data_IF_013711905499
#
_entry.id   IF_013711905499
#
_cell.length_a   1.000
_cell.length_b   1.000
_cell.length_c   1.000
_cell.angle_alpha   90.00
_cell.angle_beta   90.00
_cell.angle_gamma   90.00
#
_symmetry.space_group_name_H-M   'P 1'
#
loop_
_entity.id
_entity.type
_entity.pdbx_description
1 polymer ?
#
# COMPACT_ATOMS: atom_id res chain seq x y z
N UNK A 1 5.34 -3.67 -17.89
CA UNK A 1 4.94 -3.98 -17.43
C UNK A 1 5.38 -5.02 -15.95
N UNK A 2 5.73 -5.04 -14.58
CA UNK A 2 6.27 -6.23 -14.40
C UNK A 2 4.99 -7.13 -13.67
N UNK A 3 4.70 -8.49 -13.68
CA UNK A 3 3.49 -8.91 -13.35
C UNK A 3 3.35 -8.74 -12.07
N UNK A 4 2.71 -8.94 -11.04
CA UNK A 4 2.32 -9.33 -9.84
C UNK A 4 2.72 -10.81 -9.51
N UNK A 5 4.07 -11.01 -8.43
CA UNK A 5 4.29 -12.49 -8.77
C UNK A 5 4.01 -13.21 -7.18
N UNK A 6 3.97 -14.44 -6.86
CA UNK A 6 3.77 -14.67 -5.14
C UNK A 6 2.45 -14.79 -5.04
N UNK A 7 1.80 -14.31 -5.70
CA UNK A 7 0.33 -14.50 -4.85
C UNK A 7 -0.97 -15.66 -5.99
N UNK A 8 -1.61 -15.50 -5.90
CA UNK A 8 -2.35 -16.04 -6.25
C UNK A 8 -3.03 -16.11 -7.48
N UNK A 9 -3.13 -16.89 -8.77
CA UNK A 9 -3.16 -15.85 -10.11
C UNK A 9 -4.71 -14.86 -10.30
N UNK A 10 -5.57 -14.94 -9.60
CA UNK A 10 -7.26 -15.01 -9.79
C UNK A 10 -6.93 -12.99 -9.00
N UNK A 11 -6.07 -13.26 -7.87
CA UNK A 11 -5.46 -12.43 -7.04
C UNK A 11 -4.57 -11.31 -7.76
N UNK A 12 -3.39 -12.38 -8.05
CA UNK A 12 -2.68 -11.28 -9.47
C UNK A 12 -3.58 -10.44 -10.55
N UNK A 13 -4.42 -11.17 -10.96
CA UNK A 13 -4.84 -10.55 -12.52
C UNK A 13 -5.89 -9.34 -11.93
N UNK A 14 -6.20 -9.77 -10.90
CA UNK A 14 -7.26 -8.43 -10.16
C UNK A 14 -6.43 -7.19 -9.93
N UNK A 15 -5.38 -7.35 -9.08
CA UNK A 15 -4.62 -6.27 -8.92
C UNK A 15 -3.97 -5.95 -9.88
N UNK A 16 -3.37 -6.29 -11.25
CA UNK A 16 -2.83 -6.36 -12.07
C UNK A 16 -3.93 -5.37 -13.38
N UNK A 17 -5.12 -5.69 -13.26
CA UNK A 17 -6.41 -4.85 -14.18
C UNK A 17 -6.65 -3.78 -12.93
N UNK A 18 -6.38 -3.56 -12.09
CA UNK A 18 -6.78 -2.07 -10.87
C UNK A 18 -5.08 -1.46 -11.37
N UNK A 19 -3.85 -1.52 -11.25
CA UNK A 19 -2.85 -1.23 -11.66
C UNK A 19 -3.17 -0.43 -13.11
N UNK A 20 -3.53 -0.85 -14.22
CA UNK A 20 -3.49 -0.39 -15.26
C UNK A 20 -4.92 0.84 -15.39
N UNK A 21 -6.08 0.46 -14.26
CA UNK A 21 -7.19 1.78 -14.24
C UNK A 21 -6.46 2.91 -13.07
N UNK A 22 -5.20 2.91 -12.68
CA UNK A 22 -5.11 3.79 -11.48
C UNK A 22 -3.85 4.63 -12.35
N UNK A 23 -3.14 3.79 -13.30
CA UNK A 23 -1.81 4.21 -14.17
C UNK A 23 -2.48 6.02 -14.52
N UNK A 24 -3.37 6.03 -15.50
CA UNK A 24 -3.43 7.54 -15.98
C UNK A 24 -4.06 8.66 -14.84
N UNK A 25 -4.60 8.38 -13.82
CA UNK A 25 -4.69 9.15 -12.65
C UNK A 25 -3.17 9.79 -12.08
N UNK A 26 -2.03 9.03 -12.28
CA UNK A 26 -0.93 9.49 -11.91
C UNK A 26 -0.56 11.09 -13.17
N UNK A 27 -0.71 10.96 -13.96
CA UNK A 27 -0.63 12.23 -14.72
C UNK A 27 -1.81 13.25 -15.02
N UNK A 28 -2.45 13.35 -13.61
CA UNK A 28 -3.95 14.09 -13.69
C UNK A 28 -3.63 14.71 -12.23
N UNK A 29 -3.71 16.00 -12.06
CA UNK A 29 -3.59 17.49 -10.90
C UNK A 29 -3.70 16.02 -9.42
N UNK A 30 -4.43 15.47 -9.61
CA UNK A 30 -4.65 14.37 -8.20
C UNK A 30 -3.58 13.55 -7.79
N UNK A 31 -2.66 13.24 -9.13
CA UNK A 31 -1.70 11.95 -8.77
C UNK A 31 -2.05 10.94 -7.81
N UNK A 32 -1.48 11.08 -7.26
CA UNK A 32 -1.53 9.28 -6.00
C UNK A 32 -2.33 9.89 -5.13
N UNK A 33 -3.35 10.81 -5.19
CA UNK A 33 -3.88 10.78 -3.69
C UNK A 33 -5.52 10.73 -4.38
N UNK A 34 -5.78 10.90 -5.52
CA UNK A 34 -6.98 10.21 -6.42
C UNK A 34 -6.98 8.50 -6.60
N UNK A 35 -5.79 8.11 -6.92
CA UNK A 35 -5.25 6.86 -6.82
C UNK A 35 -5.83 6.03 -5.42
N UNK A 36 -5.58 6.78 -3.96
CA UNK A 36 -5.64 6.02 -2.49
C UNK A 36 -7.34 6.53 -2.60
N UNK A 37 -7.69 7.96 -3.08
CA UNK A 37 -9.77 8.20 -2.87
C UNK A 37 -10.12 6.76 -3.85
N UNK A 38 -9.54 6.40 -4.77
CA UNK A 38 -10.40 5.24 -5.63
C UNK A 38 -10.41 4.07 -5.04
N UNK A 39 -9.38 3.80 -4.87
CA UNK A 39 -9.27 2.42 -4.26
C UNK A 39 -10.21 1.98 -2.76
N UNK A 40 -9.80 3.82 -1.90
CA UNK A 40 -10.75 3.46 -0.45
C UNK A 40 -12.35 3.71 -0.73
N UNK A 41 -12.62 4.25 -2.11
CA UNK A 41 -14.25 4.21 -2.32
C UNK A 41 -14.48 3.06 -2.91
N UNK A 42 -13.47 2.18 -3.26
CA UNK A 42 -14.19 0.41 -3.87
C UNK A 42 -13.69 -0.66 -2.73
N UNK A 43 -13.35 -0.04 -1.62
CA UNK A 43 -13.08 -0.76 -0.34
C UNK A 43 -12.27 -1.97 -0.96
N UNK A 44 -11.30 -1.54 -1.34
CA UNK A 44 -9.67 -2.22 -1.94
C UNK A 44 -8.75 -2.66 -0.48
N UNK A 45 -8.63 -4.31 0.28
CA UNK A 45 -7.89 -4.34 1.61
C UNK A 45 -6.94 -3.44 1.20
N UNK A 46 -6.48 -3.58 2.78
CA UNK A 46 -5.58 -2.33 2.87
C UNK A 46 -3.92 -2.85 2.12
N UNK A 47 -3.77 -4.25 2.08
CA UNK A 47 -2.71 -4.88 1.26
C UNK A 47 -2.54 -4.99 -0.12
N UNK A 48 -3.66 -5.07 -0.38
CA UNK A 48 -3.92 -5.16 -2.11
C UNK A 48 -3.35 -3.65 -2.37
N UNK A 49 -4.14 -2.60 -1.82
CA UNK A 49 -3.98 -0.71 -1.98
C UNK A 49 -2.33 -0.80 -1.70
N UNK A 50 -1.67 -1.54 -1.05
CA UNK A 50 0.18 -1.50 -1.06
C UNK A 50 0.65 -1.68 -1.70
N UNK A 51 0.18 -2.94 -2.19
CA UNK A 51 0.73 -3.75 -3.77
C UNK A 51 0.65 -3.13 -4.69
N UNK A 52 -0.57 -2.43 -5.28
CA UNK A 52 -0.89 -1.74 -6.22
C UNK A 52 -0.39 -0.36 -6.32
N UNK A 53 -0.08 0.43 -5.11
CA UNK A 53 0.52 1.58 -4.61
C UNK A 53 2.20 1.27 -4.91
N UNK A 54 2.99 0.23 -4.90
CA UNK A 54 4.11 -0.16 -5.15
C UNK A 54 4.20 0.11 -6.41
N UNK A 55 3.96 -0.84 -6.99
CA UNK A 55 3.96 -1.48 -8.38
C UNK A 55 3.62 0.18 -9.19
N UNK A 56 2.79 1.05 -9.00
CA UNK A 56 2.39 2.69 -9.48
C UNK A 56 3.87 3.41 -9.44
N UNK A 57 4.58 3.52 -8.20
CA UNK A 57 5.52 3.73 -8.11
C UNK A 57 7.24 2.77 -8.36
N UNK A 58 6.76 1.85 -8.72
CA UNK A 58 8.16 1.07 -9.45
C UNK A 58 8.80 0.31 -8.47
N UNK A 59 9.89 -0.19 -8.55
CA UNK A 59 10.54 -1.18 -8.05
C UNK A 59 11.43 -0.71 -7.31
N UNK A 60 11.86 0.09 -7.03
CA UNK A 60 12.59 1.13 -5.51
C UNK A 60 12.55 0.11 -4.72
N UNK A 61 14.48 0.25 -4.14
CA UNK A 61 14.17 -0.58 -2.59
C UNK A 61 13.47 -0.02 -1.58
N UNK A 62 12.81 1.47 -1.28
CA UNK A 62 11.96 2.28 -0.38
C UNK A 62 10.61 2.08 -0.85
N UNK A 63 10.17 1.36 -2.19
CA UNK A 63 8.94 1.11 -3.15
C UNK A 63 7.79 0.95 -1.78
N UNK A 64 8.64 0.02 -1.22
CA UNK A 64 7.36 -0.82 -0.48
C UNK A 64 7.21 0.04 0.59
N UNK A 65 8.30 0.41 1.30
CA UNK A 65 8.13 1.58 2.62
C UNK A 65 7.33 2.96 2.35
N UNK A 66 7.54 3.59 0.79
CA UNK A 66 6.62 4.40 0.29
C UNK A 66 5.00 4.43 0.16
N UNK A 67 4.94 2.73 -0.49
CA UNK A 67 3.65 2.27 -0.87
C UNK A 67 2.40 2.84 0.54
N UNK A 68 3.09 1.63 1.95
CA UNK A 68 2.76 1.26 2.88
C UNK A 68 2.45 3.33 3.54
N UNK A 69 3.37 3.85 3.42
CA UNK A 69 2.82 5.32 4.18
C UNK A 69 2.15 5.88 3.58
N UNK A 70 1.87 6.06 1.83
CA UNK A 70 1.35 6.77 0.99
C UNK A 70 -0.36 6.16 1.57
N UNK A 71 -0.64 4.51 1.61
CA UNK A 71 -2.11 3.80 1.81
C UNK A 71 -2.33 4.16 3.54
N UNK A 72 -1.53 4.48 4.47
CA UNK A 72 -1.98 4.18 5.63
C UNK A 72 -2.25 5.67 6.23
N UNK A 73 -1.47 6.43 5.33
CA UNK A 73 -1.79 8.09 5.95
C UNK A 73 -2.99 9.02 5.05
N UNK A 74 -3.72 8.14 4.28
CA UNK A 74 -4.47 7.87 3.39
C UNK A 74 -6.15 8.68 4.27
N UNK A 75 -6.91 9.26 3.69
CA UNK A 75 -7.87 9.39 4.18
C UNK A 75 -8.73 7.81 4.18
N UNK A 76 -9.52 7.69 5.32
CA UNK A 76 -10.19 6.47 5.27
C UNK A 76 -9.46 4.78 6.12
N UNK A 77 -7.93 5.21 5.99
CA UNK A 77 -7.59 4.53 6.25
C UNK A 77 -6.79 4.28 8.00
N UNK A 78 -7.22 5.61 8.48
CA UNK A 78 -7.35 5.77 10.30
C UNK A 78 -6.78 4.38 11.18
N UNK A 79 -7.85 3.57 10.91
CA UNK A 79 -7.65 2.66 11.90
C UNK A 79 -6.74 1.54 11.49
N UNK A 80 -6.54 1.37 9.97
CA UNK A 80 -5.49 0.49 10.02
C UNK A 80 -4.28 0.93 10.52
N UNK A 81 -4.79 2.44 10.82
CA UNK A 81 -2.91 3.25 11.04
C UNK A 81 -2.26 2.88 12.37
N UNK A 82 -3.52 2.89 12.82
CA UNK A 82 -3.46 3.13 14.81
C UNK A 82 -3.08 1.78 14.63
N UNK A 83 -3.86 0.64 14.41
CA UNK A 83 -3.26 -0.71 14.57
C UNK A 83 -1.52 -1.22 13.85
N UNK A 84 -1.28 -0.72 12.73
CA UNK A 84 0.00 -0.79 12.52
C UNK A 84 0.85 0.01 13.59
N UNK A 85 0.53 1.39 13.93
CA UNK A 85 1.50 1.69 15.14
C UNK A 85 1.46 1.33 16.20
N UNK A 86 0.68 0.87 16.51
CA UNK A 86 0.22 -0.26 18.09
C UNK A 86 0.85 -1.68 18.03
N UNK A 87 1.10 -2.08 16.91
CA UNK A 87 1.98 -3.30 16.87
C UNK A 87 3.18 -2.38 16.75
N UNK A 88 3.83 -1.56 15.87
CA UNK A 88 4.83 -0.99 16.23
C UNK A 88 6.16 -0.73 17.30
N UNK A 89 4.97 0.29 18.16
CA UNK A 89 5.56 0.21 19.37
C UNK A 89 5.53 -0.98 20.46
N UNK A 90 4.97 -1.93 19.83
CA UNK A 90 4.83 -3.51 21.21
C UNK A 90 5.77 -3.85 20.28
N UNK A 91 6.10 -4.35 19.23
CA UNK A 91 7.68 -4.46 18.55
C UNK A 91 8.95 -3.86 19.12
N UNK A 92 9.01 -2.60 19.28
CA UNK A 92 9.97 -1.44 19.40
C UNK A 92 10.23 -1.73 21.27
N UNK A 93 8.94 -2.10 22.25
CA UNK A 93 9.19 -2.46 23.28
C UNK A 93 9.69 -3.92 23.53
N UNK A 94 9.12 -4.84 23.31
CA UNK A 94 9.61 -6.27 23.07
C UNK A 94 11.02 -6.42 22.91
N UNK A 95 11.62 -5.57 21.98
CA UNK A 95 13.34 -5.83 21.51
C UNK A 95 14.44 -5.20 22.43
N UNK A 96 13.67 -4.59 22.97
CA UNK A 96 14.42 -3.43 24.34
C UNK A 96 15.15 -4.67 25.40
N UNK A 97 15.14 -5.99 25.07
CA UNK A 97 15.30 -6.82 26.13
C UNK A 97 17.25 -7.89 25.91
N UNK A 98 17.43 -7.02 24.86
CA UNK A 98 19.03 -7.74 24.38
C UNK A 98 20.32 -6.48 24.89
N UNK A 99 20.16 -5.77 26.05
CA UNK A 99 20.89 -5.27 25.95
C UNK A 99 21.03 -4.94 27.70
N UNK A 100 21.10 -6.02 28.53
CA UNK A 100 22.17 -6.31 29.63
C UNK A 100 23.69 -6.76 29.62
#
# INVERSE_FOLDING_TARGET
MMAIRGLHPERAGRLEALVEECRPLLADEGGMAAVQRLLSERRVEVLDAVVVTRELLGAGPEALGEAKTIVLTSPGRGRELRVHDQFMADLEHEGGLDEQ
#
